data_IF_784397510829
#
_entry.id   IF_784397510829
#
_cell.length_a   1.000
_cell.length_b   1.000
_cell.length_c   1.000
_cell.angle_alpha   90.00
_cell.angle_beta   90.00
_cell.angle_gamma   90.00
#
_symmetry.space_group_name_H-M   'P 1'
#
loop_
_entity.id
_entity.type
_entity.pdbx_description
1 polymer ?
#
# COMPACT_ATOMS: atom_id res chain seq x y z
N UNK A 1 29.81 -13.08 -17.60
CA UNK A 1 28.53 -12.12 -17.66
C UNK A 1 28.87 -10.57 -16.76
N UNK A 2 28.76 -9.81 -16.74
CA UNK A 2 28.74 -8.32 -15.63
C UNK A 2 28.35 -8.93 -13.90
N UNK A 3 26.96 -9.60 -13.92
CA UNK A 3 25.97 -9.73 -12.95
C UNK A 3 26.74 -10.56 -12.04
N UNK A 4 27.26 -12.14 -12.77
CA UNK A 4 28.02 -13.52 -12.37
C UNK A 4 28.75 -13.01 -11.40
N UNK A 5 29.84 -11.81 -11.87
CA UNK A 5 30.95 -11.42 -11.24
C UNK A 5 30.44 -10.69 -10.14
N UNK A 6 29.75 -9.85 -10.29
CA UNK A 6 29.00 -8.63 -8.94
C UNK A 6 28.24 -9.84 -7.96
N UNK A 7 28.04 -11.06 -7.99
CA UNK A 7 26.82 -11.90 -7.92
C UNK A 7 28.13 -12.95 -6.68
N UNK A 8 29.43 -13.70 -7.67
CA UNK A 8 30.36 -14.30 -7.11
C UNK A 8 31.12 -13.16 -6.21
N UNK A 9 31.51 -12.36 -6.27
CA UNK A 9 32.30 -11.10 -5.21
C UNK A 9 31.28 -11.17 -4.00
N UNK A 10 29.99 -10.76 -4.17
CA UNK A 10 28.77 -11.11 -2.91
C UNK A 10 28.95 -12.31 -1.97
N UNK A 11 28.64 -13.95 -2.95
CA UNK A 11 28.54 -14.71 -2.06
C UNK A 11 30.16 -14.85 -1.19
N UNK A 12 31.24 -14.84 -2.21
CA UNK A 12 32.53 -15.05 -1.55
C UNK A 12 32.58 -14.15 0.09
N UNK A 13 32.33 -12.59 0.38
CA UNK A 13 32.17 -11.58 1.22
C UNK A 13 31.06 -12.29 2.05
N UNK A 14 30.02 -13.08 1.92
CA UNK A 14 28.93 -13.19 2.60
C UNK A 14 29.47 -14.14 3.48
N UNK A 15 29.94 -15.01 2.85
CA UNK A 15 30.46 -16.78 3.74
C UNK A 15 31.30 -16.11 4.85
N UNK A 16 32.37 -15.49 5.13
CA UNK A 16 33.44 -14.85 5.54
C UNK A 16 32.21 -13.38 6.58
N UNK A 17 31.51 -12.99 6.00
CA UNK A 17 31.06 -11.69 7.03
C UNK A 17 29.73 -12.10 8.04
N UNK A 18 29.78 -11.65 9.24
CA UNK A 18 29.57 -11.43 10.41
C UNK A 18 28.49 -11.16 9.73
N UNK A 19 27.10 -11.44 10.21
CA UNK A 19 25.47 -11.39 9.58
C UNK A 19 25.02 -9.73 9.70
N UNK A 20 26.11 -8.94 11.05
CA UNK A 20 25.89 -7.18 11.30
C UNK A 20 26.42 -6.25 10.12
N UNK A 21 27.36 -7.51 9.44
CA UNK A 21 28.38 -6.85 8.10
C UNK A 21 26.90 -6.78 6.69
N UNK A 22 26.53 -7.78 6.59
CA UNK A 22 25.64 -8.33 5.67
C UNK A 22 25.26 -6.85 5.07
N UNK A 23 24.44 -5.87 5.94
CA UNK A 23 23.55 -4.61 5.13
C UNK A 23 24.74 -3.92 4.19
N UNK A 24 25.97 -3.70 5.15
CA UNK A 24 27.02 -2.81 4.56
C UNK A 24 27.68 -3.15 3.06
N UNK A 25 27.81 -4.59 3.24
CA UNK A 25 28.08 -4.87 2.49
C UNK A 25 27.01 -5.19 0.99
N UNK A 26 26.14 -5.17 1.21
CA UNK A 26 25.32 -5.37 0.06
C UNK A 26 24.63 -4.17 -0.39
N UNK A 27 24.74 -2.75 0.35
CA UNK A 27 24.11 -1.42 0.05
C UNK A 27 25.15 -1.33 -0.77
N UNK A 28 26.93 -1.58 -0.40
CA UNK A 28 28.00 -0.77 -1.76
C UNK A 28 28.07 -2.11 -2.64
N UNK A 29 27.21 -3.11 -3.13
CA UNK A 29 27.10 -3.78 -4.24
C UNK A 29 25.79 -3.25 -4.98
N UNK A 30 24.75 -3.26 -3.77
CA UNK A 30 23.54 -2.51 -4.75
C UNK A 30 23.38 -0.87 -5.23
N UNK A 31 24.36 -0.21 -4.70
CA UNK A 31 24.51 1.28 -5.39
C UNK A 31 25.37 1.46 -5.87
N UNK A 32 26.04 0.67 -6.91
CA UNK A 32 26.40 0.51 -8.26
C UNK A 32 25.42 0.36 -9.12
N UNK A 33 24.07 -0.39 -9.35
CA UNK A 33 23.40 -0.76 -9.89
C UNK A 33 21.80 -0.15 -9.90
N UNK A 34 21.91 1.05 -9.30
CA UNK A 34 20.86 2.16 -9.23
C UNK A 34 20.12 2.06 -7.83
N UNK A 35 20.41 1.14 -6.67
CA UNK A 35 19.59 1.34 -5.45
C UNK A 35 20.20 2.37 -4.79
N UNK A 36 19.47 3.62 -4.23
CA UNK A 36 19.89 4.61 -3.14
C UNK A 36 19.80 3.99 -1.61
N UNK A 37 18.85 3.32 -1.78
CA UNK A 37 18.44 2.91 -0.15
C UNK A 37 18.35 1.20 -0.30
N UNK A 38 18.95 0.52 0.53
CA UNK A 38 18.56 -0.67 1.21
C UNK A 38 18.22 -1.00 2.68
N UNK A 39 17.14 -2.19 2.75
CA UNK A 39 17.01 -2.41 4.77
C UNK A 39 17.01 -3.98 4.02
N UNK A 40 17.66 -4.36 5.17
CA UNK A 40 17.61 -6.06 5.44
C UNK A 40 16.97 -6.56 6.25
N UNK A 41 16.17 -7.05 6.13
CA UNK A 41 15.14 -7.45 7.49
C UNK A 41 15.30 -8.66 7.64
N UNK A 42 15.19 -9.77 9.17
CA UNK A 42 14.97 -10.66 9.28
C UNK A 42 13.65 -10.85 9.94
N UNK A 43 12.78 -12.43 10.20
CA UNK A 43 11.63 -12.42 10.56
C UNK A 43 11.96 -12.97 12.41
N UNK A 44 11.00 -12.49 13.39
CA UNK A 44 11.15 -12.71 14.66
C UNK A 44 10.80 -13.96 14.34
N UNK A 45 11.20 -15.20 15.88
CA UNK A 45 10.55 -16.92 15.86
C UNK A 45 9.32 -16.72 15.56
N UNK A 46 8.24 -15.98 15.65
CA UNK A 46 6.96 -16.24 15.56
C UNK A 46 6.55 -15.99 14.34
N UNK A 47 7.13 -15.44 13.08
CA UNK A 47 6.82 -15.07 11.87
C UNK A 47 5.51 -13.99 12.01
N UNK A 48 5.67 -13.09 12.86
CA UNK A 48 4.92 -11.72 13.16
C UNK A 48 5.39 -10.16 12.57
N UNK A 49 6.57 -10.34 12.65
CA UNK A 49 8.15 -8.65 12.18
C UNK A 49 8.37 -9.25 11.40
N UNK A 50 8.41 -8.11 10.51
CA UNK A 50 10.07 -8.26 10.36
C UNK A 50 10.85 -7.34 11.14
N UNK A 51 11.98 -7.37 11.56
CA UNK A 51 12.74 -6.69 12.40
C UNK A 51 14.40 -6.77 10.91
N UNK A 52 14.50 -5.17 11.26
CA UNK A 52 15.91 -4.91 9.99
C UNK A 52 17.14 -5.72 11.40
N UNK A 53 18.17 -5.76 10.60
CA UNK A 53 19.56 -6.16 10.60
C UNK A 53 20.27 -4.61 11.39
N UNK A 54 20.50 -5.42 12.70
CA UNK A 54 21.92 -3.87 13.38
C UNK A 54 22.31 -3.08 12.30
N UNK A 55 22.99 -2.27 12.62
CA UNK A 55 23.59 -1.10 11.81
C UNK A 55 23.31 -0.45 10.20
N UNK A 56 22.36 -1.04 10.28
CA UNK A 56 21.30 -0.05 8.98
C UNK A 56 21.10 1.81 9.32
N UNK A 57 20.65 2.60 8.37
CA UNK A 57 19.93 3.71 8.10
C UNK A 57 18.72 3.55 7.88
N UNK A 58 17.75 4.26 7.96
CA UNK A 58 16.68 4.20 7.30
C UNK A 58 16.55 5.77 6.37
N UNK A 59 15.58 6.54 5.80
CA UNK A 59 15.50 7.36 5.11
C UNK A 59 15.91 8.58 5.68
N UNK A 60 15.45 8.27 7.00
CA UNK A 60 15.75 9.73 7.97
C UNK A 60 16.77 9.57 9.01
N UNK A 61 17.44 9.03 8.34
CA UNK A 61 18.92 8.97 9.33
C UNK A 61 18.60 7.82 10.33
N UNK A 62 17.51 7.86 11.50
CA UNK A 62 17.47 6.75 12.07
C UNK A 62 17.37 5.33 11.52
N UNK A 63 17.37 4.62 13.06
CA UNK A 63 17.64 3.02 12.69
C UNK A 63 15.89 2.54 12.10
N UNK A 64 15.73 1.68 10.76
CA UNK A 64 14.53 1.58 10.11
C UNK A 64 14.28 0.61 10.81
N UNK A 65 12.54 1.13 10.92
CA UNK A 65 11.45 0.45 11.72
C UNK A 65 11.09 -0.87 11.75
N UNK A 66 11.04 -1.58 12.45
CA UNK A 66 10.11 -3.20 12.65
C UNK A 66 8.85 -3.04 11.86
N UNK A 67 8.77 -3.70 11.17
CA UNK A 67 7.40 -3.58 10.45
C UNK A 67 6.88 -4.97 10.54
N UNK A 68 5.49 -4.72 10.59
CA UNK A 68 4.16 -6.23 10.47
C UNK A 68 4.32 -6.99 9.06
N UNK A 69 4.32 -8.12 9.43
CA UNK A 69 3.88 -8.95 8.47
C UNK A 69 3.06 -9.10 7.84
N UNK A 70 1.57 -8.89 8.30
CA UNK A 70 0.61 -8.97 7.81
C UNK A 70 -0.21 -7.76 7.45
N UNK A 71 -0.98 -7.06 6.55
CA UNK A 71 -0.83 -6.01 5.84
C UNK A 71 -0.68 -5.17 5.40
N UNK A 72 0.98 -5.44 5.57
CA UNK A 72 2.35 -4.50 4.71
C UNK A 72 2.97 -5.17 3.75
N UNK A 73 3.31 -4.01 2.95
CA UNK A 73 3.43 -4.61 1.55
C UNK A 73 5.04 -5.45 1.87
N UNK A 74 6.05 -4.66 2.57
CA UNK A 74 6.86 -5.75 2.80
C UNK A 74 6.87 -7.20 3.34
N UNK A 75 6.08 -7.71 3.82
CA UNK A 75 5.19 -9.04 4.67
C UNK A 75 4.52 -9.52 3.59
N UNK A 76 4.33 -9.07 2.40
CA UNK A 76 3.69 -9.34 1.31
C UNK A 76 4.61 -10.28 0.13
N UNK A 77 5.43 -9.24 0.18
CA UNK A 77 6.88 -9.97 -0.73
C UNK A 77 7.57 -11.11 0.03
N UNK A 78 7.50 -10.84 1.41
CA UNK A 78 7.91 -12.07 2.54
C UNK A 78 7.28 -13.17 2.35
N UNK A 79 5.96 -13.67 2.57
CA UNK A 79 5.15 -14.42 2.21
C UNK A 79 4.92 -15.53 1.16
N UNK A 80 4.94 -14.55 0.23
CA UNK A 80 5.11 -14.85 -1.48
C UNK A 80 6.60 -14.99 -2.11
N UNK A 81 7.76 -15.04 -1.73
CA UNK A 81 8.67 -15.11 -1.96
C UNK A 81 8.73 -14.22 -3.34
N UNK A 82 8.22 -12.76 -3.70
CA UNK A 82 7.88 -12.54 -4.86
C UNK A 82 8.42 -11.41 -4.72
N UNK A 83 9.10 -10.74 -5.90
CA UNK A 83 9.42 -9.30 -5.77
C UNK A 83 8.58 -8.01 -6.41
N UNK A 84 8.21 -7.25 -4.65
CA UNK A 84 7.37 -6.84 -4.94
C UNK A 84 7.23 -5.39 -5.35
N UNK A 85 6.92 -4.25 -6.00
CA UNK A 85 7.20 -3.12 -6.75
C UNK A 85 6.05 -2.32 -6.13
N UNK A 86 6.39 -1.21 -5.59
CA UNK A 86 5.22 -0.07 -5.34
C UNK A 86 5.40 1.32 -6.54
N UNK A 87 4.70 2.02 -7.15
CA UNK A 87 4.97 3.30 -7.04
C UNK A 87 5.58 4.07 -6.27
N UNK A 88 6.60 4.72 -6.83
CA UNK A 88 6.95 5.90 -5.91
C UNK A 88 6.17 6.75 -5.28
N UNK A 89 6.19 6.95 -4.00
CA UNK A 89 5.14 7.85 -3.43
C UNK A 89 5.59 9.49 -4.04
N UNK A 90 4.78 10.25 -4.83
CA UNK A 90 5.22 11.43 -5.44
C UNK A 90 5.48 12.73 -4.18
N UNK A 91 6.71 13.12 -3.89
CA UNK A 91 6.90 14.13 -2.58
C UNK A 91 5.59 15.02 -2.83
N UNK A 92 5.02 15.33 -1.41
CA UNK A 92 3.93 15.96 -1.61
C UNK A 92 4.06 17.23 -1.63
N UNK A 93 5.49 17.92 -1.67
CA UNK A 93 5.89 18.71 -1.87
C UNK A 93 5.97 19.63 -3.39
N UNK A 94 6.03 18.75 -4.21
CA UNK A 94 5.46 18.72 -5.55
C UNK A 94 3.93 19.43 -5.92
N UNK A 95 3.23 19.60 -5.01
CA UNK A 95 1.80 20.53 -5.62
C UNK A 95 2.29 21.92 -5.29
N UNK A 96 2.70 22.94 -6.52
CA UNK A 96 3.11 23.80 -7.22
C UNK A 96 1.14 24.26 -7.88
N UNK A 97 0.87 24.83 -6.55
CA UNK A 97 -0.71 25.09 -6.72
C UNK A 97 0.07 26.89 -8.16
N UNK A 98 0.01 26.40 -9.38
CA UNK A 98 -0.44 27.77 -10.14
C UNK A 98 -1.89 28.25 -9.78
N UNK A 99 -1.78 28.77 -9.02
CA UNK A 99 -3.05 29.67 -9.03
C UNK A 99 -2.27 31.36 -9.59
N UNK A 100 -3.18 31.27 -10.33
CA UNK A 100 -3.75 32.74 -11.13
C UNK A 100 -4.16 32.99 -12.51
N UNK A 101 -4.58 34.15 -12.82
CA UNK A 101 -6.18 34.65 -12.43
C UNK A 101 -6.82 35.39 -13.29
N UNK A 102 -7.81 35.28 -13.27
CA UNK A 102 -9.13 36.13 -14.09
C UNK A 102 -10.63 36.30 -13.07
N UNK A 103 -10.24 37.97 -12.68
CA UNK A 103 -11.22 39.04 -12.00
C UNK A 103 -12.89 38.39 -11.51
N UNK A 104 -12.88 38.77 -10.34
CA UNK A 104 -14.12 39.23 -9.90
C UNK A 104 -14.84 40.47 -10.98
N UNK A 105 -15.98 40.12 -11.09
CA UNK A 105 -16.81 41.05 -11.48
C UNK A 105 -17.91 40.94 -10.17
N UNK A 106 -18.75 41.82 -9.95
CA UNK A 106 -20.00 41.99 -8.73
C UNK A 106 -20.87 42.83 -9.44
N UNK A 107 -21.98 42.16 -9.46
CA UNK A 107 -23.80 42.96 -8.93
C UNK A 107 -24.56 42.48 -8.74
N UNK A 108 -25.34 42.99 -8.07
CA UNK A 108 -26.68 42.70 -7.54
C UNK A 108 -27.51 42.41 -8.43
N UNK A 109 -28.90 42.05 -8.60
CA UNK A 109 -29.90 42.12 -7.16
C UNK A 109 -31.11 41.41 -7.64
N UNK A 110 -32.10 41.39 -6.53
CA UNK A 110 -32.98 40.17 -6.39
C UNK A 110 -34.26 39.85 -5.25
N UNK A 111 -34.76 39.02 -4.71
CA UNK A 111 -36.08 38.54 -5.17
C UNK A 111 -36.40 36.97 -5.53
N UNK A 112 -37.34 36.16 -4.98
CA UNK A 112 -38.33 36.23 -4.12
C UNK A 112 -38.15 35.40 -3.00
N UNK A 113 -38.78 35.22 -1.35
CA UNK A 113 -39.18 34.38 -1.03
C UNK A 113 -40.37 33.15 -1.20
N UNK A 114 -40.38 32.16 -1.02
CA UNK A 114 -41.22 31.47 0.01
C UNK A 114 -41.13 29.81 0.51
N UNK A 115 -41.77 29.04 0.95
CA UNK A 115 -40.84 28.83 2.28
C UNK A 115 -41.58 26.83 2.23
N UNK A 116 -40.65 26.24 2.81
CA UNK A 116 -41.22 25.01 3.47
C UNK A 116 -42.58 24.25 3.77
N UNK A 117 -42.32 22.94 2.81
CA UNK A 117 -43.16 21.75 3.72
C UNK A 117 -42.75 20.40 3.69
N UNK A 118 -42.20 19.98 4.77
CA UNK A 118 -42.32 17.91 4.63
C UNK A 118 -43.55 17.85 5.68
N UNK A 119 -43.92 16.87 5.54
CA UNK A 119 -43.73 15.69 5.20
C UNK A 119 -45.22 14.53 5.03
N UNK A 120 -45.27 13.51 3.81
CA UNK A 120 -46.15 12.41 4.03
C UNK A 120 -45.51 11.18 4.15
N UNK A 121 -45.49 10.35 4.15
CA UNK A 121 -46.36 9.20 5.38
C UNK A 121 -46.49 7.93 4.04
N UNK A 122 -45.49 6.83 4.60
CA UNK A 122 -46.00 5.35 4.38
C UNK A 122 -46.64 4.96 3.52
N UNK A 123 -45.75 3.46 3.28
CA UNK A 123 -46.73 2.59 2.02
C UNK A 123 -48.26 2.03 2.50
N UNK A 124 -48.86 1.64 1.78
CA UNK A 124 -49.17 -0.14 1.71
C UNK A 124 -48.91 -1.19 1.10
N UNK A 125 -48.73 -2.26 1.13
CA UNK A 125 -49.02 -3.67 0.56
C UNK A 125 -50.01 -3.79 -0.14
N UNK A 126 -50.13 -4.53 -1.39
CA UNK A 126 -51.15 -5.15 -2.01
C UNK A 126 -50.81 -6.58 -2.72
N UNK A 127 -50.90 -7.55 -2.16
CA UNK A 127 -51.35 -8.74 -2.45
C UNK A 127 -51.65 -8.97 -3.99
N UNK A 128 -51.54 -9.59 -5.18
CA UNK A 128 -51.56 -10.65 -6.15
C UNK A 128 -51.79 -12.03 -6.15
N UNK A 129 -52.37 -12.86 -6.02
CA UNK A 129 -52.50 -13.79 -6.13
C UNK A 129 -52.85 -14.21 -7.55
N UNK A 130 -52.00 -15.33 -7.65
CA UNK A 130 -52.93 -16.25 -8.73
C UNK A 130 -52.29 -18.12 -8.97
N UNK A 131 -53.18 -18.89 -8.28
CA UNK A 131 -52.89 -20.05 -8.30
C UNK A 131 -53.11 -20.82 -9.71
N UNK A 132 -52.51 -22.09 -9.69
CA UNK A 132 -52.92 -22.82 -10.37
C UNK A 132 -51.93 -23.71 -10.79
N UNK A 133 -52.12 -25.62 -10.04
CA UNK A 133 -51.87 -26.57 -10.96
C UNK A 133 -50.84 -26.98 -10.66
N UNK A 134 -50.79 -28.07 -9.52
CA UNK A 134 -51.01 -29.46 -9.76
C UNK A 134 -49.49 -30.31 -10.41
N UNK A 135 -49.19 -31.61 -10.24
CA UNK A 135 -49.47 -32.56 -9.28
C UNK A 135 -48.53 -33.40 -9.37
N UNK A 136 -47.91 -34.47 -7.81
CA UNK A 136 -47.80 -35.83 -7.81
C UNK A 136 -46.38 -36.22 -8.08
N UNK A 137 -45.45 -36.87 -7.88
CA UNK A 137 -46.10 -37.83 -6.66
C UNK A 137 -44.40 -37.95 -5.73
N UNK A 138 -44.09 -38.34 -4.63
CA UNK A 138 -43.88 -39.55 -3.68
C UNK A 138 -42.84 -40.32 -4.02
N UNK A 139 -42.32 -40.57 -3.35
CA UNK A 139 -42.22 -41.18 -2.59
C UNK A 139 -41.01 -42.68 -1.78
N UNK A 140 -40.64 -42.78 -0.73
CA UNK A 140 -39.84 -44.26 -0.14
C UNK A 140 -38.46 -43.24 0.73
#
# INVERSE_FOLDING_TARGET
IEGERVLGGLLQAMHLSAMEDLPREIASHARRVGFSQIVLYTTDLQEQLLVPLPGQSGPDGGPPPTVRIDGTLPGRAFRRVEIVRTRPVADPATSESVADPATSESAADPATSEPVADPATSEPVAEQEQEQGEALGGGG
#
